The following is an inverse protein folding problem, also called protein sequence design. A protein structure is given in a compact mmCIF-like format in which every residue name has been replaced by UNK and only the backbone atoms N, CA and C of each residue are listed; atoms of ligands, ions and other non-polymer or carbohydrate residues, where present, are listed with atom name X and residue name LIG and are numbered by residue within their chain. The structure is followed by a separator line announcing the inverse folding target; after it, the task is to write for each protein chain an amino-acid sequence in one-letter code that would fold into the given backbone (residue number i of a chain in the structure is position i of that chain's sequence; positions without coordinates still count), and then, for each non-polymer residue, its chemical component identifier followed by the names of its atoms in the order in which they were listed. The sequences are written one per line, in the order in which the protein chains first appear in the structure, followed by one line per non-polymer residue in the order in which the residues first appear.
data_IF_900320293667
#
_entry.id   IF_900320293667
#
_cell.length_a   1.000
_cell.length_b   1.000
_cell.length_c   1.000
_cell.angle_alpha   90.00
_cell.angle_beta   90.00
_cell.angle_gamma   90.00
#
_symmetry.space_group_name_H-M   'P 1'
#
loop_
_entity.id
_entity.type
_entity.pdbx_description
1 polymer ?
#
# COMPACT_ATOMS: atom_id res chain seq x y z
N UNK A 1 -9.97 64.08 -22.41
CA UNK A 1 -8.84 64.14 -22.24
C UNK A 1 -7.92 62.85 -21.69
N UNK A 2 -6.84 62.55 -21.91
CA UNK A 2 -5.40 62.60 -22.38
C UNK A 2 -5.30 63.36 -20.96
N UNK A 3 -3.91 62.44 -20.39
CA UNK A 3 -2.49 62.39 -21.40
C UNK A 3 -1.59 61.23 -20.62
N UNK A 4 -0.91 60.91 -21.55
CA UNK A 4 0.19 59.71 -21.79
C UNK A 4 1.28 59.41 -20.66
N UNK A 5 2.27 58.86 -20.22
CA UNK A 5 3.84 58.68 -20.71
C UNK A 5 4.40 57.26 -19.99
N UNK A 6 4.94 57.02 -21.02
CA UNK A 6 6.08 55.87 -20.55
C UNK A 6 7.36 56.15 -20.33
N UNK A 7 8.52 55.66 -19.77
CA UNK A 7 9.10 54.58 -20.51
C UNK A 7 9.52 53.00 -19.01
N UNK A 8 10.18 52.06 -18.87
CA UNK A 8 11.65 51.51 -20.52
C UNK A 8 11.30 50.31 -19.31
N UNK A 9 12.02 49.16 -20.71
CA UNK A 9 12.15 48.07 -20.52
C UNK A 9 14.01 48.08 -19.27
N UNK A 10 14.44 46.76 -18.75
CA UNK A 10 15.19 46.35 -19.26
C UNK A 10 15.76 44.59 -19.41
N UNK A 11 16.34 44.34 -20.35
CA UNK A 11 18.11 43.70 -20.43
C UNK A 11 17.72 42.10 -20.62
N UNK A 12 18.12 41.73 -22.00
CA UNK A 12 18.42 40.06 -22.25
C UNK A 12 19.42 39.58 -21.33
N UNK A 13 19.10 38.18 -21.06
CA UNK A 13 20.55 37.88 -20.55
C UNK A 13 20.59 36.41 -21.42
N UNK A 14 21.19 36.33 -22.18
CA UNK A 14 21.99 35.42 -22.84
C UNK A 14 22.84 34.10 -22.54
N UNK A 15 22.70 33.17 -23.06
CA UNK A 15 23.55 31.80 -23.11
C UNK A 15 24.46 31.58 -22.62
N UNK A 16 25.11 30.25 -22.72
CA UNK A 16 26.47 29.53 -22.72
C UNK A 16 26.94 29.93 -21.08
N UNK A 17 28.23 28.24 -20.73
CA UNK A 17 28.18 27.09 -21.45
C UNK A 17 29.44 26.80 -20.32
N UNK A 18 29.46 25.47 -20.29
CA UNK A 18 30.20 24.24 -19.83
C UNK A 18 31.47 25.01 -19.28
N UNK A 19 32.22 24.23 -18.17
CA UNK A 19 34.11 24.18 -18.17
C UNK A 19 34.33 23.59 -17.19
N UNK A 20 34.80 22.59 -16.68
CA UNK A 20 35.62 22.27 -15.61
C UNK A 20 37.19 22.44 -15.79
N UNK A 21 37.54 22.62 -13.86
CA UNK A 21 38.69 22.16 -13.73
C UNK A 21 40.13 23.47 -14.12
N UNK A 22 40.98 23.63 -12.63
CA UNK A 22 41.83 23.41 -12.51
C UNK A 22 42.58 23.48 -11.38
N UNK A 23 43.32 22.83 -10.69
CA UNK A 23 43.76 23.17 -9.48
C UNK A 23 45.13 23.91 -9.86
N UNK A 24 45.80 24.90 -8.89
CA UNK A 24 46.96 25.06 -8.80
C UNK A 24 48.20 24.82 -7.37
N UNK A 25 48.77 24.16 -7.80
CA UNK A 25 49.75 24.11 -6.23
C UNK A 25 50.82 25.46 -6.63
N UNK A 26 51.30 25.85 -5.96
CA UNK A 26 52.57 26.32 -5.77
C UNK A 26 53.23 26.21 -4.56
N UNK A 27 54.68 25.25 -4.95
CA UNK A 27 55.85 25.36 -3.69
C UNK A 27 56.65 26.09 -2.98
N UNK A 28 57.54 26.60 -2.49
CA UNK A 28 58.63 25.52 -1.69
C UNK A 28 59.03 26.60 -0.23
N UNK A 29 59.22 26.21 0.76
CA UNK A 29 61.15 26.31 1.11
C UNK A 29 61.23 25.98 2.63
N UNK A 30 62.13 25.28 3.03
CA UNK A 30 62.47 24.96 4.31
C UNK A 30 63.75 24.15 4.52
N UNK A 31 64.73 25.19 4.76
CA UNK A 31 66.01 24.57 4.91
C UNK A 31 67.14 23.16 5.05
N UNK A 32 67.91 22.94 5.00
CA UNK A 32 68.86 21.48 5.56
C UNK A 32 69.43 22.48 6.37
N UNK A 33 69.58 21.63 7.93
CA UNK A 33 70.72 22.07 9.14
C UNK A 33 70.55 20.40 9.61
N UNK A 34 72.22 19.88 9.65
CA UNK A 34 72.33 18.71 9.96
C UNK A 34 72.91 18.63 11.95
N UNK A 35 73.21 17.30 11.85
CA UNK A 35 73.67 17.37 13.27
C UNK A 35 73.10 15.78 13.72
N UNK A 36 73.98 14.61 13.92
CA UNK A 36 73.72 13.21 14.55
C UNK A 36 73.37 13.37 16.31
N UNK A 37 73.09 12.05 17.08
CA UNK A 37 72.85 11.99 18.02
C UNK A 37 72.16 10.55 19.00
N UNK A 38 72.48 9.64 19.29
CA UNK A 38 71.39 8.42 19.51
C UNK A 38 70.80 8.85 20.52
N UNK A 39 69.91 7.55 20.85
CA UNK A 39 69.18 7.09 21.95
C UNK A 39 67.90 7.47 22.24
N UNK A 40 67.18 6.73 22.62
CA UNK A 40 65.39 6.35 23.44
C UNK A 40 64.65 7.11 22.84
N UNK A 41 63.58 6.04 22.21
CA UNK A 41 61.93 5.42 22.75
C UNK A 41 61.91 6.77 22.72
N UNK A 42 60.40 6.87 21.97
CA UNK A 42 58.89 7.17 22.60
C UNK A 42 57.89 6.79 20.87
N UNK A 43 56.60 6.82 21.65
CA UNK A 43 55.58 6.79 20.38
C UNK A 43 55.42 6.02 18.98
N UNK A 44 54.50 5.12 18.95
CA UNK A 44 53.50 4.97 18.98
C UNK A 44 52.64 5.77 17.83
N UNK A 45 51.78 4.89 17.08
CA UNK A 45 51.18 5.87 16.07
C UNK A 45 50.87 6.18 14.63
N UNK A 46 51.72 5.55 13.77
CA UNK A 46 51.20 5.64 12.66
C UNK A 46 50.72 4.03 11.35
N UNK A 47 50.39 3.68 11.99
CA UNK A 47 49.55 2.30 10.85
C UNK A 47 48.06 2.63 10.64
N UNK A 48 47.16 3.38 11.06
CA UNK A 48 45.86 3.67 11.26
C UNK A 48 45.57 4.78 10.46
N UNK A 49 46.18 5.26 9.10
CA UNK A 49 45.73 5.92 8.18
C UNK A 49 46.24 5.74 6.96
N UNK A 50 45.82 4.77 6.36
CA UNK A 50 45.51 3.80 5.28
C UNK A 50 44.43 3.56 4.62
N UNK A 51 43.54 3.35 5.27
CA UNK A 51 41.86 3.30 5.37
C UNK A 51 40.77 4.14 5.24
N UNK A 52 40.99 5.08 4.78
CA UNK A 52 40.05 6.25 4.43
C UNK A 52 39.98 6.72 2.78
N UNK A 53 40.74 6.05 1.97
CA UNK A 53 40.30 6.77 0.58
C UNK A 53 39.48 5.33 -0.10
N UNK A 54 39.32 4.91 0.10
CA UNK A 54 37.88 3.74 -0.90
C UNK A 54 36.87 4.58 -0.86
N UNK A 55 36.71 5.33 -2.51
CA UNK A 55 35.25 6.04 -2.71
C UNK A 55 34.00 4.91 -2.31
N UNK A 56 33.21 5.33 -1.45
CA UNK A 56 32.14 4.50 -0.83
C UNK A 56 31.84 4.23 -2.12
N UNK A 57 31.49 3.23 -2.39
CA UNK A 57 30.79 2.56 -3.15
C UNK A 57 28.87 2.44 -2.44
N UNK A 58 28.15 3.39 -2.46
CA UNK A 58 26.93 3.69 -1.99
C UNK A 58 26.50 2.23 -2.89
N UNK A 59 26.41 1.43 -2.15
CA UNK A 59 25.28 0.28 -2.84
C UNK A 59 23.99 0.64 -2.86
N UNK A 60 23.71 1.09 -4.49
CA UNK A 60 22.29 1.43 -4.49
C UNK A 60 21.36 0.87 -3.59
N UNK A 61 20.85 1.85 -3.20
CA UNK A 61 19.91 1.58 -1.99
C UNK A 61 18.72 0.17 -2.77
N UNK A 62 19.05 -1.15 -2.58
CA UNK A 62 18.01 -1.66 -3.27
C UNK A 62 16.93 -1.82 -2.65
N UNK A 63 16.27 -1.10 -4.11
CA UNK A 63 14.89 -1.26 -3.85
C UNK A 63 14.22 -2.56 -4.05
N UNK A 64 13.87 -2.34 -2.62
CA UNK A 64 13.41 -3.50 -2.19
C UNK A 64 12.11 -3.77 -2.71
N UNK A 65 11.80 -5.29 -3.32
CA UNK A 65 11.25 -5.52 -4.65
C UNK A 65 9.53 -5.51 -3.72
N UNK A 66 8.94 -4.85 -4.18
CA UNK A 66 7.88 -4.73 -3.30
C UNK A 66 7.11 -5.67 -2.93
N UNK A 67 7.59 -6.12 -1.87
CA UNK A 67 7.13 -7.24 -1.22
C UNK A 67 5.21 -7.68 -1.18
N UNK A 68 4.77 -9.16 -1.52
CA UNK A 68 3.42 -9.32 -1.24
C UNK A 68 3.03 -8.96 -0.15
N UNK A 69 1.81 -8.95 0.27
CA UNK A 69 1.31 -8.95 1.68
C UNK A 69 0.87 -10.15 1.88
N UNK A 70 0.62 -10.55 3.84
CA UNK A 70 0.09 -11.51 4.28
C UNK A 70 -0.42 -11.09 5.28
N UNK A 71 -2.04 -10.73 5.25
CA UNK A 71 -2.90 -10.49 5.55
C UNK A 71 -3.45 -11.33 5.97
N UNK A 72 -4.45 -11.00 7.63
CA UNK A 72 -5.25 -11.62 8.51
C UNK A 72 -6.49 -11.17 8.42
N UNK A 73 -7.52 -11.78 7.93
CA UNK A 73 -9.17 -11.01 8.45
C UNK A 73 -9.51 -11.23 9.20
N UNK A 74 -9.85 -10.60 10.75
CA UNK A 74 -9.97 -10.83 11.83
C UNK A 74 -11.31 -10.35 11.92
N UNK A 75 -12.18 -11.50 11.59
CA UNK A 75 -14.07 -10.97 11.81
C UNK A 75 -14.74 -11.41 12.78
N UNK A 76 -15.25 -10.13 13.29
CA UNK A 76 -16.53 -10.12 14.71
C UNK A 76 -17.30 -10.96 14.31
N UNK A 77 -17.44 -11.90 14.68
CA UNK A 77 -19.26 -13.16 14.92
C UNK A 77 -20.05 -12.96 16.33
N UNK A 78 -19.62 -11.88 17.00
CA UNK A 78 -20.74 -11.43 18.36
C UNK A 78 -22.10 -11.64 18.19
N UNK A 79 -22.82 -11.55 19.10
CA UNK A 79 -24.12 -11.23 18.98
C UNK A 79 -23.99 -9.90 18.62
N UNK A 80 -23.60 -8.65 19.09
CA UNK A 80 -24.10 -7.29 18.92
C UNK A 80 -23.97 -6.96 17.60
N UNK A 81 -22.95 -8.08 16.58
CA UNK A 81 -23.17 -7.87 15.26
C UNK A 81 -24.21 -7.79 14.64
N UNK A 82 -25.60 -8.18 14.75
CA UNK A 82 -27.07 -8.21 14.37
C UNK A 82 -27.26 -6.76 14.47
N UNK A 83 -27.16 -5.98 14.89
CA UNK A 83 -27.44 -4.66 15.11
C UNK A 83 -26.45 -3.49 14.86
N UNK A 84 -25.12 -4.12 14.71
CA UNK A 84 -24.18 -3.09 14.59
C UNK A 84 -23.48 -3.18 13.00
N UNK A 85 -24.16 -4.70 12.36
CA UNK A 85 -23.94 -4.88 10.86
C UNK A 85 -25.09 -5.82 10.59
N UNK A 86 -26.60 -5.10 10.65
CA UNK A 86 -27.71 -5.89 9.77
C UNK A 86 -27.61 -6.15 8.41
N UNK A 87 -26.87 -5.83 7.72
CA UNK A 87 -26.77 -5.95 6.39
C UNK A 87 -25.81 -7.10 6.03
N UNK A 88 -24.98 -7.69 6.77
CA UNK A 88 -23.04 -8.60 7.20
C UNK A 88 -22.65 -8.05 6.34
N UNK A 89 -22.30 -6.47 6.16
CA UNK A 89 -21.76 -5.79 5.45
C UNK A 89 -19.90 -6.14 5.56
N UNK A 90 -19.69 -6.83 6.69
CA UNK A 90 -18.18 -7.39 6.81
C UNK A 90 -18.07 -8.44 5.57
N UNK A 91 -18.93 -9.26 4.91
CA UNK A 91 -18.88 -10.42 4.13
C UNK A 91 -18.64 -10.25 2.70
N UNK A 92 -19.23 -8.90 2.13
CA UNK A 92 -18.98 -8.39 1.03
C UNK A 92 -17.52 -7.88 0.73
N UNK A 93 -17.08 -6.90 2.14
CA UNK A 93 -15.86 -6.08 2.55
C UNK A 93 -15.02 -7.37 2.33
N UNK A 94 -14.46 -7.95 3.13
CA UNK A 94 -14.06 -9.20 3.33
C UNK A 94 -13.43 -9.89 1.71
N UNK A 95 -14.76 -10.25 1.18
CA UNK A 95 -14.36 -10.77 -0.31
C UNK A 95 -13.82 -9.62 -1.64
N UNK A 96 -14.50 -8.67 -1.47
CA UNK A 96 -13.41 -7.25 -1.84
C UNK A 96 -11.93 -6.99 -1.97
N UNK A 97 -11.41 -7.61 -0.28
CA UNK A 97 -10.54 -7.05 0.06
C UNK A 97 -9.92 -8.29 -0.71
N UNK A 98 -10.23 -9.50 -0.74
CA UNK A 98 -9.33 -10.88 -0.83
C UNK A 98 -9.49 -10.80 -2.66
N UNK A 99 -10.99 -10.36 -2.80
CA UNK A 99 -10.52 -10.01 -4.69
C UNK A 99 -9.40 -8.76 -5.03
N UNK A 100 -9.18 -7.98 -4.79
CA UNK A 100 -8.24 -6.78 -5.05
C UNK A 100 -6.77 -7.68 -4.94
N UNK A 101 -6.32 -8.40 -4.11
CA UNK A 101 -5.48 -8.78 -4.33
C UNK A 101 -4.65 -9.88 -5.33
N UNK A 102 -3.34 -9.84 -5.27
CA UNK A 102 -3.01 -10.48 -6.74
C UNK A 102 -1.48 -11.15 -6.31
N UNK A 103 -0.69 -11.57 -7.52
CA UNK A 103 0.16 -13.19 -7.17
C UNK A 103 0.90 -12.13 -5.94
N UNK A 104 1.82 -13.07 -5.24
CA UNK A 104 2.13 -12.87 -4.36
C UNK A 104 1.44 -12.51 -3.06
N UNK A 105 0.55 -12.24 -2.95
CA UNK A 105 -0.42 -11.95 -1.41
C UNK A 105 -0.89 -13.00 -0.84
N UNK A 106 -1.25 -13.59 0.50
CA UNK A 106 -1.84 -14.18 1.28
C UNK A 106 -2.82 -13.59 2.19
N UNK A 107 -3.59 -14.49 2.06
CA UNK A 107 -4.95 -13.96 2.92
C UNK A 107 -5.35 -15.34 4.04
N UNK A 108 -5.76 -14.74 5.45
CA UNK A 108 -5.84 -15.69 6.22
C UNK A 108 -7.57 -15.39 7.10
N UNK A 109 -8.00 -16.38 7.46
CA UNK A 109 -9.38 -15.61 7.98
C UNK A 109 -9.33 -16.23 9.55
N UNK A 110 -9.83 -15.13 10.54
CA UNK A 110 -10.17 -15.10 11.95
C UNK A 110 -11.42 -15.13 12.03
N UNK A 111 -12.10 -16.04 12.86
CA UNK A 111 -13.46 -15.67 13.61
C UNK A 111 -13.54 -15.06 14.98
N UNK A 112 -14.14 -14.34 15.60
CA UNK A 112 -14.22 -14.19 16.72
C UNK A 112 -14.98 -13.72 17.62
N UNK A 113 -15.20 -13.94 19.15
CA UNK A 113 -16.14 -13.37 20.02
C UNK A 113 -15.68 -13.27 21.40
N UNK A 114 -16.31 -13.95 22.48
CA UNK A 114 -15.52 -14.35 23.37
C UNK A 114 -13.95 -14.65 23.43
N UNK A 115 -13.80 -15.56 22.06
CA UNK A 115 -12.68 -16.32 21.92
C UNK A 115 -12.10 -16.20 20.69
N UNK A 116 -10.87 -16.28 19.86
CA UNK A 116 -10.60 -16.33 18.26
C UNK A 116 -10.38 -17.62 17.41
N UNK A 117 -11.21 -17.96 16.76
CA UNK A 117 -10.11 -19.62 16.02
C UNK A 117 -9.91 -19.16 14.41
N UNK A 118 -8.98 -19.94 14.17
CA UNK A 118 -8.59 -19.84 12.75
C UNK A 118 -9.75 -20.30 11.67
N UNK A 119 -10.43 -19.77 10.72
CA UNK A 119 -11.22 -20.09 10.16
C UNK A 119 -10.38 -20.56 8.56
N UNK A 120 -9.44 -20.14 8.40
CA UNK A 120 -8.54 -20.55 7.69
C UNK A 120 -7.44 -20.03 7.84
N UNK A 121 -6.45 -20.80 7.28
CA UNK A 121 -4.49 -19.68 7.62
C UNK A 121 -4.06 -19.41 6.22
N UNK A 122 -3.19 -18.55 6.49
CA UNK A 122 -2.47 -17.89 5.06
C UNK A 122 -2.64 -18.46 3.91
N UNK A 123 -3.28 -18.20 3.04
CA UNK A 123 -3.47 -18.98 1.66
C UNK A 123 -3.32 -18.13 0.19
N UNK A 124 -2.29 -18.14 -0.48
CA UNK A 124 -2.16 -17.38 -1.73
C UNK A 124 -3.82 -17.45 -2.72
N UNK A 125 -3.65 -15.99 -3.23
CA UNK A 125 -5.15 -15.49 -3.60
C UNK A 125 -5.17 -15.32 -5.46
N UNK A 126 -3.79 -16.46 -5.74
CA UNK A 126 -3.85 -16.51 -7.26
C UNK A 126 -4.55 -17.32 -8.34
N UNK A 127 -4.65 -18.45 -7.46
CA UNK A 127 -6.06 -19.52 -7.79
C UNK A 127 -7.24 -19.49 -7.36
N UNK A 128 -8.00 -19.67 -8.59
CA UNK A 128 -9.33 -19.64 -8.51
C UNK A 128 -9.76 -20.41 -7.33
N UNK A 129 -9.02 -21.85 -7.38
CA UNK A 129 -9.83 -22.65 -5.91
C UNK A 129 -9.54 -21.72 -4.58
N UNK A 130 -8.38 -21.09 -4.70
CA UNK A 130 -8.03 -20.19 -3.46
C UNK A 130 -8.93 -19.88 -3.03
N UNK A 131 -9.00 -19.00 -3.68
CA UNK A 131 -9.88 -17.60 -3.71
C UNK A 131 -11.62 -18.32 -3.40
N UNK A 132 -12.24 -19.34 -3.71
CA UNK A 132 -13.26 -20.38 -3.39
C UNK A 132 -13.15 -20.87 -2.07
N UNK A 133 -12.08 -21.20 -1.55
CA UNK A 133 -11.59 -21.77 -0.43
C UNK A 133 -11.64 -20.71 0.61
N UNK A 134 -10.75 -19.51 0.31
CA UNK A 134 -11.19 -18.12 1.25
C UNK A 134 -12.91 -17.66 1.29
N UNK A 135 -13.43 -17.19 0.47
CA UNK A 135 -14.55 -16.56 0.11
C UNK A 135 -15.86 -18.13 1.01
N UNK A 136 -15.78 -19.00 0.71
CA UNK A 136 -16.17 -20.22 1.69
C UNK A 136 -15.40 -19.73 3.08
N UNK A 137 -14.66 -19.72 3.37
CA UNK A 137 -14.03 -19.48 4.88
C UNK A 137 -14.56 -18.09 5.32
N UNK A 138 -14.56 -17.13 4.63
CA UNK A 138 -15.47 -15.54 5.01
C UNK A 138 -17.04 -16.14 5.36
N UNK A 139 -17.49 -16.55 4.27
CA UNK A 139 -19.18 -17.03 4.41
C UNK A 139 -19.68 -18.03 5.84
N UNK A 140 -18.36 -18.43 6.20
CA UNK A 140 -18.73 -19.58 7.68
C UNK A 140 -18.84 -18.22 8.30
N UNK A 141 -17.99 -17.17 8.55
CA UNK A 141 -18.71 -16.16 9.88
C UNK A 141 -19.72 -16.16 9.88
N UNK A 142 -20.50 -16.42 11.87
CA UNK A 142 -21.37 -16.16 11.49
C UNK A 142 -22.12 -14.89 12.83
N UNK A 143 -22.87 -14.41 13.40
CA UNK A 143 -23.38 -13.18 14.12
C UNK A 143 -23.74 -14.00 15.25
N UNK A 144 -23.39 -15.17 15.82
CA UNK A 144 -24.25 -16.01 17.16
C UNK A 144 -23.20 -15.73 17.84
N UNK A 145 -22.14 -15.54 18.01
CA UNK A 145 -20.86 -16.23 19.11
C UNK A 145 -21.70 -14.80 20.37
N UNK A 146 -21.38 -15.67 21.79
CA UNK A 146 -21.62 -15.00 22.63
C UNK A 146 -19.84 -13.60 22.86
N UNK A 147 -20.28 -12.60 23.41
CA UNK A 147 -18.95 -11.26 23.84
C UNK A 147 -18.17 -11.40 22.87
N UNK A 148 -17.62 -10.35 22.95
CA UNK A 148 -16.52 -9.43 22.03
C UNK A 148 -15.08 -9.61 22.89
N UNK A 149 -14.02 -10.42 22.67
CA UNK A 149 -12.59 -10.34 22.66
C UNK A 149 -11.86 -9.62 22.09
N UNK A 150 -11.78 -8.57 22.09
CA UNK A 150 -10.70 -7.75 21.17
C UNK A 150 -9.02 -8.53 21.11
N UNK A 151 -8.97 -8.71 22.47
CA UNK A 151 -7.24 -9.47 23.05
C UNK A 151 -7.34 -10.07 22.24
N UNK A 152 -7.98 -11.13 22.61
CA UNK A 152 -7.69 -12.71 22.01
C UNK A 152 -7.76 -12.57 20.29
N UNK A 153 -8.79 -11.70 19.92
CA UNK A 153 -8.54 -11.69 18.35
C UNK A 153 -7.40 -10.65 17.75
N UNK A 154 -7.09 -9.83 18.47
CA UNK A 154 -5.43 -9.36 17.83
C UNK A 154 -4.25 -10.30 18.14
N UNK A 155 -4.30 -10.75 19.42
CA UNK A 155 -3.03 -11.76 20.26
C UNK A 155 -3.43 -13.47 18.45
N UNK A 156 -4.58 -13.87 18.19
CA UNK A 156 -4.79 -14.69 17.61
C UNK A 156 -4.17 -14.19 16.02
N UNK A 157 -4.63 -13.05 15.72
CA UNK A 157 -3.87 -12.65 14.57
C UNK A 157 -2.35 -12.92 14.44
N UNK A 158 -2.08 -12.10 15.29
CA UNK A 158 -0.23 -12.17 15.80
C UNK A 158 0.28 -13.22 15.57
N UNK A 159 -0.10 -14.13 16.34
CA UNK A 159 -0.10 -15.55 16.14
C UNK A 159 0.16 -16.09 14.61
N UNK A 160 -1.09 -16.27 14.23
CA UNK A 160 -1.14 -16.71 12.50
C UNK A 160 0.26 -15.69 11.72
N UNK A 161 -0.20 -14.66 12.36
CA UNK A 161 1.30 -13.95 10.99
C UNK A 161 2.56 -14.05 11.31
N UNK A 162 3.12 -14.60 13.14
CA UNK A 162 3.83 -14.84 13.43
C UNK A 162 4.68 -15.97 12.75
N UNK A 163 3.58 -16.74 13.07
CA UNK A 163 3.64 -18.51 12.52
C UNK A 163 3.80 -18.35 10.64
N UNK A 164 2.89 -17.84 10.16
CA UNK A 164 2.81 -18.60 8.82
C UNK A 164 3.53 -17.55 7.63
N UNK A 165 3.16 -15.90 8.20
CA UNK A 165 4.22 -15.05 7.26
C UNK A 165 5.40 -15.40 6.82
N UNK A 166 5.79 -15.27 5.52
CA UNK A 166 6.72 -15.17 4.38
C UNK A 166 8.00 -14.10 5.47
N UNK A 167 9.44 -14.49 5.16
CA UNK A 167 10.38 -13.13 5.46
C UNK A 167 9.91 -12.09 4.33
N UNK A 168 10.38 -10.77 4.86
CA UNK A 168 9.76 -9.38 3.66
C UNK A 168 8.31 -9.48 3.39
N UNK A 169 7.40 -9.59 3.60
CA UNK A 169 6.17 -9.67 2.94
C UNK A 169 5.49 -8.53 4.19
N UNK A 170 4.88 -7.37 3.84
CA UNK A 170 3.94 -6.61 4.20
C UNK A 170 2.94 -7.29 5.51
N UNK A 171 2.84 -7.10 6.69
CA UNK A 171 1.98 -7.79 7.90
C UNK A 171 0.76 -7.00 8.26
N UNK A 172 -0.54 -7.38 8.15
CA UNK A 172 -1.46 -6.78 8.43
C UNK A 172 -2.77 -7.23 9.04
N UNK A 173 -3.17 -6.55 9.63
CA UNK A 173 -4.57 -7.31 10.48
C UNK A 173 -5.82 -6.78 10.17
N UNK A 174 -7.00 -7.25 9.47
CA UNK A 174 -7.71 -6.28 8.61
C UNK A 174 -9.08 -6.95 10.36
N UNK A 175 -9.27 -5.90 10.91
CA UNK A 175 -10.40 -6.30 11.67
C UNK A 175 -11.43 -5.55 11.35
N UNK A 176 -12.69 -6.27 11.68
CA UNK A 176 -14.41 -5.91 11.42
C UNK A 176 -15.06 -6.54 12.32
N UNK A 177 -15.62 -5.22 13.03
CA UNK A 177 -16.04 -5.39 14.35
C UNK A 177 -16.54 -3.56 14.72
N UNK A 178 -17.38 -3.95 15.73
CA UNK A 178 -17.68 -2.49 16.36
C UNK A 178 -17.23 -2.28 17.75
N UNK A 179 -15.98 -2.95 18.31
CA UNK A 179 -15.17 -2.30 18.80
C UNK A 179 -15.13 -2.67 20.01
N UNK A 180 -16.15 -3.14 20.98
CA UNK A 180 -16.71 -2.80 21.99
C UNK A 180 -16.23 -4.33 22.27
N UNK A 181 -14.88 -4.24 23.43
CA UNK A 181 -15.29 -5.22 24.74
C UNK A 181 -16.09 -5.61 25.52
N UNK A 182 -16.70 -6.79 25.39
CA UNK A 182 -17.68 -7.36 26.64
C UNK A 182 -17.29 -8.93 26.21
N UNK A 183 -16.62 -9.18 27.78
CA UNK A 183 -16.21 -10.67 28.37
C UNK A 183 -17.76 -11.14 29.26
N UNK A 184 -18.42 -10.50 29.26
CA UNK A 184 -19.57 -10.28 30.10
C UNK A 184 -18.82 -9.97 32.16
N UNK A 185 -17.84 -9.23 31.72
CA UNK A 185 -17.59 -8.85 33.34
C UNK A 185 -16.40 -7.22 32.90
N UNK A 186 -17.43 -6.39 33.08
CA UNK A 186 -16.58 -5.20 33.11
C UNK A 186 -15.36 -4.85 34.03
N UNK A 187 -14.98 -5.69 34.65
CA UNK A 187 -13.79 -5.57 35.40
C UNK A 187 -12.54 -6.37 34.51
N UNK A 188 -12.86 -7.15 34.08
CA UNK A 188 -12.26 -8.13 32.87
C UNK A 188 -11.88 -7.40 31.44
N UNK A 189 -13.68 -6.57 31.35
CA UNK A 189 -13.30 -5.95 30.14
C UNK A 189 -12.46 -4.68 30.06
N UNK A 190 -12.14 -3.85 31.31
CA UNK A 190 -11.19 -3.01 31.67
C UNK A 190 -9.92 -3.57 32.07
N UNK A 191 -9.33 -4.51 31.93
CA UNK A 191 -8.06 -5.54 32.52
C UNK A 191 -7.81 -5.69 30.77
N UNK A 192 -8.90 -6.44 29.82
CA UNK A 192 -8.34 -7.23 28.65
C UNK A 192 -8.05 -5.62 27.74
N UNK A 193 -8.56 -4.74 28.09
CA UNK A 193 -8.92 -2.76 27.34
C UNK A 193 -7.26 -2.79 27.74
N UNK A 194 -6.55 -2.28 28.78
CA UNK A 194 -5.57 -2.25 29.13
C UNK A 194 -4.32 -3.46 28.74
N UNK A 195 -4.66 -4.34 28.74
CA UNK A 195 -3.34 -5.65 28.10
C UNK A 195 -3.76 -5.24 26.49
N UNK A 196 -4.82 -4.92 25.79
CA UNK A 196 -5.01 -4.72 24.41
C UNK A 196 -3.92 -3.69 24.42
N UNK A 197 -4.30 -2.38 25.03
CA UNK A 197 -3.39 -1.30 24.39
C UNK A 197 -2.09 -1.12 25.26
N UNK A 198 -1.35 -1.86 26.16
CA UNK A 198 -0.31 -1.75 26.99
C UNK A 198 0.54 -2.79 26.31
N UNK A 199 0.23 -3.81 26.01
CA UNK A 199 0.97 -4.99 25.72
C UNK A 199 1.00 -5.38 24.20
N UNK A 200 -0.25 -5.86 23.70
CA UNK A 200 -0.53 -6.35 22.85
C UNK A 200 -0.10 -5.64 21.22
N UNK A 201 -0.85 -4.11 21.38
CA UNK A 201 -0.38 -2.86 20.59
C UNK A 201 1.00 -2.99 20.42
N UNK A 202 1.88 -2.65 21.54
CA UNK A 202 3.20 -2.42 21.45
C UNK A 202 3.87 -3.88 20.76
N UNK A 203 3.46 -5.11 21.10
CA UNK A 203 3.90 -6.17 20.25
C UNK A 203 3.56 -6.10 18.57
N UNK A 204 2.72 -5.69 18.38
CA UNK A 204 2.17 -5.27 16.92
C UNK A 204 3.50 -4.41 16.15
N UNK A 205 3.47 -3.42 16.95
CA UNK A 205 4.08 -2.15 16.37
C UNK A 205 5.82 -2.64 16.26
N UNK A 206 6.27 -3.76 17.17
CA UNK A 206 7.69 -4.49 17.07
C UNK A 206 7.58 -5.12 16.41
N UNK A 207 7.18 -5.70 15.66
CA UNK A 207 6.45 -7.03 14.66
C UNK A 207 6.76 -6.47 13.06
N UNK A 208 6.12 -5.08 13.28
CA UNK A 208 5.65 -4.22 12.15
C UNK A 208 4.06 -4.88 11.46
N UNK A 209 3.51 -5.32 12.51
CA UNK A 209 2.18 -5.80 11.69
C UNK A 209 0.99 -4.51 11.99
N UNK A 210 0.51 -3.85 11.06
CA UNK A 210 -0.32 -3.22 10.89
C UNK A 210 -1.31 -3.22 11.19
N UNK A 211 -2.27 -2.36 11.77
CA UNK A 211 -3.64 -3.00 12.20
C UNK A 211 -4.78 -1.92 10.75
N UNK A 212 -5.46 -2.67 10.10
CA UNK A 212 -6.71 -1.94 9.35
C UNK A 212 -8.12 -2.55 10.36
N UNK A 213 -8.88 -1.42 10.55
CA UNK A 213 -9.54 -1.38 11.40
C UNK A 213 -11.46 -0.82 10.86
N UNK A 214 -12.21 -1.31 10.97
CA UNK A 214 -13.46 -1.12 10.28
C UNK A 214 -14.93 -1.15 10.80
N UNK A 215 -15.27 -0.42 11.11
CA UNK A 215 -16.60 -0.25 11.70
C UNK A 215 -18.46 0.02 10.68
N UNK A 216 -19.10 -0.53 11.29
CA UNK A 216 -20.30 -0.65 10.41
C UNK A 216 -21.36 -0.10 10.80
N UNK A 217 -20.62 0.84 11.92
CA UNK A 217 -22.00 1.47 12.47
C UNK A 217 -21.28 2.91 13.65
N UNK A 218 -22.55 4.52 13.89
CA UNK A 218 -21.82 4.95 14.71
C UNK A 218 -21.68 4.49 15.86
N UNK A 219 -22.03 3.58 16.41
CA UNK A 219 -22.66 2.74 17.94
C UNK A 219 -21.33 2.22 18.33
N UNK A 220 -20.80 2.07 17.12
CA UNK A 220 -19.34 1.21 17.09
C UNK A 220 -18.39 2.26 18.48
N UNK A 221 -17.54 1.50 19.03
CA UNK A 221 -16.47 2.01 19.40
C UNK A 221 -15.52 2.29 18.81
N UNK A 222 -15.63 3.82 18.16
CA UNK A 222 -14.97 4.08 17.17
C UNK A 222 -13.48 4.23 17.76
N UNK A 223 -13.81 4.97 18.81
CA UNK A 223 -12.35 5.68 19.62
C UNK A 223 -11.47 4.45 19.62
N UNK A 224 -11.55 3.34 20.31
CA UNK A 224 -10.44 2.34 20.47
C UNK A 224 -10.28 1.76 18.95
N UNK A 225 -10.94 1.59 17.97
CA UNK A 225 -10.82 1.30 16.61
C UNK A 225 -9.55 2.25 16.17
N UNK A 226 -10.18 3.03 16.13
CA UNK A 226 -8.98 4.26 15.67
C UNK A 226 -8.08 4.42 16.11
N UNK A 227 -7.68 3.93 17.62
CA UNK A 227 -6.60 4.31 18.25
C UNK A 227 -5.55 3.19 17.66
N UNK A 228 -6.42 1.88 18.06
CA UNK A 228 -6.24 0.48 17.46
C UNK A 228 -5.02 0.72 15.94
N UNK A 229 -5.71 1.50 14.76
CA UNK A 229 -5.05 1.55 13.27
C UNK A 229 -4.12 2.43 13.46
N UNK A 230 -4.25 3.69 14.08
CA UNK A 230 -3.44 4.58 14.45
C UNK A 230 -1.68 4.51 15.30
N UNK A 231 -2.33 3.68 16.25
CA UNK A 231 -0.79 2.95 17.04
C UNK A 231 0.22 2.49 16.14
N UNK A 232 -0.47 1.52 15.50
CA UNK A 232 -0.01 0.66 14.49
C UNK A 232 0.52 1.37 12.90
N UNK A 233 0.31 2.13 12.48
CA UNK A 233 0.53 3.31 11.36
C UNK A 233 -0.70 2.61 10.13
N UNK A 234 -1.97 1.75 10.85
CA UNK A 234 -2.47 1.64 9.73
C UNK A 234 -3.55 2.65 9.38
N UNK A 235 -4.46 2.00 9.64
CA UNK A 235 -6.17 2.97 8.71
C UNK A 235 -7.50 2.67 9.62
N UNK A 236 -8.33 3.58 9.99
CA UNK A 236 -9.90 2.89 10.46
C UNK A 236 -10.89 3.91 9.17
N UNK A 237 -11.93 3.11 9.70
CA UNK A 237 -12.88 2.81 8.66
C UNK A 237 -14.69 3.08 9.20
N UNK A 238 -14.89 3.80 8.54
CA UNK A 238 -16.46 3.55 9.06
C UNK A 238 -17.00 3.39 7.89
N UNK A 239 -18.00 2.28 7.48
CA UNK A 239 -18.71 2.00 6.27
C UNK A 239 -20.24 1.67 7.25
N UNK A 240 -20.88 2.97 7.60
CA UNK A 240 -21.63 3.26 7.95
C UNK A 240 -23.17 2.51 7.24
N UNK A 241 -22.84 2.66 5.83
CA UNK A 241 -23.54 2.68 4.97
C UNK A 241 -23.48 1.67 3.78
N UNK A 242 -24.19 0.78 3.02
CA UNK A 242 -23.54 -0.07 2.11
C UNK A 242 -22.92 0.42 1.03
N UNK A 243 -23.39 2.01 0.69
CA UNK A 243 -23.10 2.67 -0.09
C UNK A 243 -21.17 3.41 0.09
N UNK A 244 -20.98 3.00 1.08
CA UNK A 244 -19.82 3.35 1.61
C UNK A 244 -18.85 2.64 1.44
N UNK A 245 -19.16 1.06 1.18
CA UNK A 245 -18.50 0.02 1.07
C UNK A 245 -17.39 0.21 -0.01
N UNK A 246 -17.50 0.27 -0.96
CA UNK A 246 -16.52 0.19 -2.14
C UNK A 246 -15.63 1.57 -1.83
N UNK A 247 -15.68 2.97 -1.51
CA UNK A 247 -14.61 3.55 -1.27
C UNK A 247 -13.92 3.49 0.18
N UNK A 248 -14.68 3.05 1.17
CA UNK A 248 -14.16 2.63 1.98
C UNK A 248 -12.86 1.56 1.82
N UNK A 249 -13.12 0.31 1.41
CA UNK A 249 -12.25 -1.20 0.97
C UNK A 249 -11.35 -0.14 -0.02
N UNK A 250 -11.70 0.00 -1.09
CA UNK A 250 -10.52 0.90 -2.37
C UNK A 250 -9.61 1.73 -1.11
N UNK A 251 -10.15 2.46 -0.32
CA UNK A 251 -8.88 3.10 0.26
C UNK A 251 -8.18 2.30 1.03
N UNK A 252 -8.54 1.01 1.83
CA UNK A 252 -7.75 0.48 2.57
C UNK A 252 -7.10 -0.29 1.82
N UNK A 253 -7.19 -0.91 0.57
CA UNK A 253 -6.47 -1.61 -0.62
C UNK A 253 -5.37 -0.43 -0.42
N UNK A 254 -5.28 0.36 -1.22
CA UNK A 254 -4.66 2.00 -1.63
C UNK A 254 -3.76 1.68 -0.48
N UNK A 255 -4.21 1.92 0.83
CA UNK A 255 -3.04 2.37 1.69
C UNK A 255 -2.32 1.05 1.70
N UNK A 256 -3.08 -0.43 1.69
CA UNK A 256 -2.00 -1.32 2.20
C UNK A 256 -1.22 -1.48 0.82
N UNK A 257 -1.50 -1.42 -0.43
CA UNK A 257 -0.97 -2.12 -1.34
C UNK A 257 0.02 -0.70 -2.18
N UNK A 258 -0.68 0.11 -2.23
CA UNK A 258 -0.06 1.62 -3.24
C UNK A 258 -0.35 0.92 -3.82
N UNK A 259 -1.08 0.11 -4.74
CA UNK A 259 -0.93 -0.04 -6.40
C UNK A 259 -0.72 1.29 -7.48
N UNK A 260 -0.40 0.97 -8.48
CA UNK A 260 -0.48 1.87 -9.56
C UNK A 260 -1.74 2.05 -10.23
N UNK A 261 -2.31 2.91 -10.39
CA UNK A 261 -3.63 3.02 -11.05
C UNK A 261 -3.34 3.96 -12.66
N UNK A 262 -4.41 3.29 -13.69
CA UNK A 262 -4.93 4.40 -15.02
C UNK A 262 -5.57 5.71 -13.91
N UNK A 263 -5.79 7.14 -14.97
CA UNK A 263 -6.68 8.20 -14.42
C UNK A 263 -8.11 7.37 -15.30
N UNK A 264 -8.94 7.60 -14.56
CA UNK A 264 -10.37 7.21 -15.35
C UNK A 264 -11.10 9.01 -15.92
N UNK A 265 -11.48 9.15 -17.12
CA UNK A 265 -11.81 10.28 -17.36
C UNK A 265 -13.58 9.69 -18.39
N UNK A 266 -14.37 10.41 -17.99
CA UNK A 266 -15.81 9.85 -18.80
C UNK A 266 -16.01 8.36 -18.30
N UNK A 267 -15.44 7.92 -17.22
CA UNK A 267 -15.76 6.08 -17.58
C UNK A 267 -14.34 5.39 -18.17
N UNK A 268 -13.76 6.20 -19.37
CA UNK A 268 -12.60 5.91 -20.28
C UNK A 268 -11.81 5.85 -19.51
N UNK A 269 -10.56 4.65 -19.83
CA UNK A 269 -9.09 4.70 -19.61
C UNK A 269 -8.11 4.30 -20.71
N UNK A 270 -7.25 4.51 -20.91
CA UNK A 270 -6.04 3.78 -21.83
C UNK A 270 -5.20 2.63 -21.20
N UNK A 271 -5.32 1.79 -21.80
CA UNK A 271 -3.91 0.60 -21.62
C UNK A 271 -2.91 0.44 -22.38
N UNK A 272 -1.98 0.27 -22.35
CA UNK A 272 -0.77 0.00 -22.92
C UNK A 272 -0.50 -1.09 -23.10
N UNK A 273 0.95 -1.30 -24.13
CA UNK A 273 1.16 -3.07 -23.82
C UNK A 273 1.99 -3.69 -22.87
N UNK A 274 2.72 -2.77 -22.25
CA UNK A 274 3.64 -2.61 -20.91
C UNK A 274 2.40 -3.43 -19.62
N UNK A 275 1.49 -3.02 -19.84
CA UNK A 275 0.31 -3.77 -18.59
C UNK A 275 0.23 -4.93 -18.54
N UNK A 276 0.30 -5.58 -17.92
CA UNK A 276 0.18 -6.97 -17.74
C UNK A 276 -1.06 -7.86 -16.94
N UNK A 277 -1.78 -6.91 -16.64
CA UNK A 277 -3.25 -7.08 -15.74
C UNK A 277 -3.82 -5.55 -15.59
N UNK A 278 -5.19 -5.25 -15.44
CA UNK A 278 -6.07 -4.09 -15.06
C UNK A 278 -7.28 -4.68 -14.54
N UNK A 279 -7.38 -4.21 -13.15
CA UNK A 279 -8.38 -4.77 -12.48
C UNK A 279 -8.93 -3.34 -12.24
N UNK A 280 -10.19 -3.23 -13.02
CA UNK A 280 -11.19 -2.08 -12.59
C UNK A 280 -12.18 -2.28 -11.85
N UNK A 281 -12.78 -1.33 -10.98
CA UNK A 281 -13.36 -1.55 -9.60
C UNK A 281 -14.73 -0.40 -10.68
N UNK A 282 -15.67 -0.80 -10.87
CA UNK A 282 -16.49 0.33 -11.26
C UNK A 282 -18.02 -0.49 -10.87
N UNK A 283 -18.43 1.11 -10.49
CA UNK A 283 -19.44 1.73 -9.09
C UNK A 283 -20.72 1.05 -9.61
N UNK A 284 -21.53 0.84 -9.15
CA UNK A 284 -22.87 1.10 -9.31
C UNK A 284 -23.67 1.78 -8.83
N UNK A 285 -24.75 2.27 -9.29
CA UNK A 285 -25.86 3.22 -9.04
C UNK A 285 -26.94 2.41 -8.08
N UNK A 286 -26.95 0.94 -8.34
CA UNK A 286 -27.73 0.18 -7.58
C UNK A 286 -27.67 -1.04 -8.22
N UNK A 287 -27.99 -2.26 -7.41
CA UNK A 287 -27.94 -3.89 -7.71
C UNK A 287 -28.58 -4.42 -9.03
N UNK A 288 -29.23 -4.06 -9.56
CA UNK A 288 -30.01 -3.58 -10.94
C UNK A 288 -28.87 -3.67 -12.46
N UNK A 289 -28.08 -2.68 -12.18
CA UNK A 289 -26.93 -2.33 -12.88
C UNK A 289 -26.68 -2.93 -13.36
N UNK A 290 -26.18 -2.87 -14.69
CA UNK A 290 -25.01 -4.28 -15.43
C UNK A 290 -23.55 -3.06 -16.09
N UNK A 291 -22.63 -3.57 -15.25
CA UNK A 291 -21.30 -3.13 -16.35
C UNK A 291 -21.38 -3.98 -17.47
N UNK A 292 -21.14 -3.01 -18.23
CA UNK A 292 -20.19 -3.60 -19.49
C UNK A 292 -19.08 -2.85 -19.37
N UNK A 293 -18.03 -3.76 -20.61
CA UNK A 293 -16.64 -3.18 -20.68
C UNK A 293 -16.57 -2.94 -22.22
N UNK A 294 -16.00 -2.13 -22.53
CA UNK A 294 -15.75 -2.05 -24.17
C UNK A 294 -14.68 -1.77 -24.43
N UNK A 295 -13.40 -2.94 -25.19
CA UNK A 295 -12.61 -2.65 -25.76
C UNK A 295 -11.85 -1.74 -26.45
N UNK A 296 -10.78 -1.85 -26.83
CA UNK A 296 -10.59 -0.74 -27.86
C UNK A 296 -11.05 -0.95 -29.44
N UNK A 297 -11.37 -2.14 -29.40
CA UNK A 297 -11.73 -2.61 -30.97
C UNK A 297 -13.41 -2.99 -31.12
N UNK A 298 -13.95 -2.20 -29.80
CA UNK A 298 -15.39 -2.65 -30.18
C UNK A 298 -15.88 -3.64 -29.04
N UNK A 299 -15.19 -4.29 -29.34
CA UNK A 299 -15.84 -5.63 -28.27
C UNK A 299 -16.56 -5.56 -26.73
N UNK A 300 -17.39 -5.89 -26.62
CA UNK A 300 -17.85 -5.79 -25.07
C UNK A 300 -18.30 -6.63 -24.49
N UNK A 301 -17.85 -6.68 -23.12
CA UNK A 301 -17.68 -8.21 -22.19
C UNK A 301 -18.64 -7.43 -20.97
N UNK A 302 -19.24 -8.31 -20.51
CA UNK A 302 -19.90 -8.49 -18.93
C UNK A 302 -20.08 -9.51 -18.40
N UNK A 303 -20.44 -9.63 -17.57
CA UNK A 303 -20.74 -11.09 -16.41
C UNK A 303 -21.09 -11.83 -16.74
N UNK A 304 -21.40 -12.16 -18.30
CA UNK A 304 -22.37 -13.32 -18.59
C UNK A 304 -21.36 -13.87 -19.76
N UNK A 305 -21.32 -12.90 -20.55
CA UNK A 305 -20.16 -13.04 -21.76
C UNK A 305 -19.00 -12.44 -21.16
N UNK A 306 -17.83 -13.38 -21.19
CA UNK A 306 -16.56 -12.77 -20.83
C UNK A 306 -15.46 -13.18 -22.04
N UNK A 307 -14.58 -12.71 -21.64
CA UNK A 307 -13.17 -13.44 -23.07
C UNK A 307 -12.48 -14.79 -21.78
N UNK A 308 -11.97 -15.33 -22.16
CA UNK A 308 -11.12 -16.15 -21.22
C UNK A 308 -10.44 -15.22 -20.89
N UNK A 309 -9.70 -16.12 -19.58
CA UNK A 309 -8.95 -15.18 -18.30
C UNK A 309 -9.10 -14.22 -17.50
N UNK A 310 -10.29 -13.78 -18.22
CA UNK A 310 -11.10 -12.23 -17.67
C UNK A 310 -12.24 -12.87 -16.04
N UNK A 311 -11.43 -12.05 -15.10
CA UNK A 311 -12.45 -12.61 -13.95
C UNK A 311 -13.16 -11.75 -13.65
N UNK A 312 -14.37 -11.80 -13.22
CA UNK A 312 -15.65 -11.01 -13.06
C UNK A 312 -16.59 -11.26 -12.12
N UNK A 313 -15.81 -10.44 -10.65
CA UNK A 313 -16.51 -10.42 -9.74
C UNK A 313 -18.01 -9.49 -9.21
N UNK A 314 -19.14 -9.90 -8.87
CA UNK A 314 -19.93 -9.45 -9.24
C UNK A 314 -20.54 -8.83 -7.56
N UNK A 315 -20.69 -7.92 -7.42
CA UNK A 315 -21.71 -6.98 -5.91
C UNK A 315 -23.20 -6.49 -6.45
N UNK A 316 -23.45 -5.94 -4.85
CA UNK A 316 -24.67 -5.11 -5.38
C UNK A 316 -24.54 -3.69 -5.63
N UNK A 317 -23.09 -3.00 -5.66
CA UNK A 317 -22.70 -1.99 -5.26
C UNK A 317 -21.38 -1.39 -6.57
N UNK A 318 -20.79 -2.65 -7.01
CA UNK A 318 -19.75 -2.54 -7.84
C UNK A 318 -19.22 -4.24 -9.01
N UNK A 319 -18.81 -3.62 -9.83
CA UNK A 319 -18.10 -5.23 -10.21
C UNK A 319 -16.38 -4.87 -10.13
N UNK A 320 -16.23 -6.03 -10.08
CA UNK A 320 -14.59 -5.96 -10.11
C UNK A 320 -14.21 -6.82 -11.66
N UNK A 321 -13.62 -6.13 -12.32
CA UNK A 321 -13.18 -6.84 -13.12
C UNK A 321 -11.54 -6.41 -13.69
N UNK A 322 -11.25 -8.19 -13.58
CA UNK A 322 -9.67 -8.21 -13.67
C UNK A 322 -9.60 -8.89 -15.50
N UNK A 323 -8.62 -8.17 -15.41
CA UNK A 323 -8.24 -8.34 -17.20
C UNK A 323 -6.69 -8.76 -17.54
N UNK A 324 -6.41 -9.69 -17.78
CA UNK A 324 -5.04 -9.93 -17.87
C UNK A 324 -4.78 -9.81 -19.45
N UNK A 325 -3.62 -8.84 -19.26
CA UNK A 325 -3.01 -8.56 -21.00
C UNK A 325 -3.82 -7.68 -21.52
N UNK A 326 -4.28 -6.86 -21.10
CA UNK A 326 -5.18 -5.78 -21.49
C UNK A 326 -4.95 -5.34 -23.18
N UNK A 327 -5.68 -5.52 -23.94
CA UNK A 327 -5.30 -5.26 -25.20
C UNK A 327 -4.87 -3.51 -25.38
N UNK A 328 -4.04 -2.92 -25.63
CA UNK A 328 -3.99 -1.68 -25.95
C UNK A 328 -4.93 -0.66 -26.91
N UNK A 329 -4.78 0.56 -26.37
CA UNK A 329 -6.29 0.96 -26.35
C UNK A 329 -6.67 1.84 -25.61
N UNK A 330 -7.78 2.46 -26.03
CA UNK A 330 -8.89 3.12 -25.60
C UNK A 330 -10.24 1.85 -24.84
N UNK A 331 -10.31 1.82 -22.99
CA UNK A 331 -11.27 1.05 -22.89
C UNK A 331 -12.33 1.94 -22.13
N UNK A 332 -13.90 1.38 -22.25
CA UNK A 332 -14.49 2.19 -21.79
C UNK A 332 -15.42 1.66 -20.96
N UNK A 333 -16.07 1.60 -19.45
CA UNK A 333 -16.77 1.46 -18.64
C UNK A 333 -18.01 1.72 -18.80
N UNK A 334 -18.89 1.10 -18.81
CA UNK A 334 -20.61 1.62 -19.73
C UNK A 334 -21.72 1.41 -18.37
N UNK A 335 -22.19 2.00 -18.04
CA UNK A 335 -23.20 1.80 -17.17
C UNK A 335 -22.80 1.85 -15.92
N UNK A 336 -21.72 2.39 -15.50
CA UNK A 336 -20.60 3.02 -14.48
C UNK A 336 -21.11 4.02 -13.47
N UNK A 337 -21.53 4.23 -12.50
CA UNK A 337 -21.73 5.50 -11.72
C UNK A 337 -20.83 6.39 -11.38
N UNK A 338 -19.49 6.41 -11.84
CA UNK A 338 -18.17 7.67 -12.48
C UNK A 338 -17.26 7.71 -11.43
N UNK A 339 -17.49 6.69 -10.33
CA UNK A 339 -16.36 6.58 -9.01
C UNK A 339 -15.34 5.44 -9.62
N UNK A 340 -15.31 5.20 -10.69
CA UNK A 340 -14.62 3.86 -10.68
C UNK A 340 -13.15 3.91 -10.54
N UNK A 341 -12.56 3.32 -10.53
CA UNK A 341 -11.04 2.58 -10.23
C UNK A 341 -10.30 1.94 -11.51
N UNK A 342 -8.92 1.94 -12.00
CA UNK A 342 -8.58 0.74 -12.46
C UNK A 342 -7.23 0.50 -11.80
N UNK A 343 -6.75 -0.27 -10.91
CA UNK A 343 -5.94 -0.87 -10.43
C UNK A 343 -4.81 -1.52 -11.98
N UNK A 344 -3.65 -1.26 -11.71
CA UNK A 344 -2.42 -2.00 -12.94
C UNK A 344 -1.53 -2.79 -12.16
N UNK A 345 -1.36 -3.67 -13.08
CA UNK A 345 -0.04 -4.88 -12.82
C UNK A 345 0.91 -3.78 -13.75
N UNK A 346 2.27 -3.88 -13.82
CA UNK A 346 2.75 -3.46 -14.67
C UNK A 346 4.35 -3.55 -14.62
N UNK A 347 5.63 -4.11 -15.34
CA UNK A 347 6.80 -3.88 -14.48
C UNK A 347 7.64 -2.63 -15.02
N UNK A 348 6.94 -1.67 -15.40
CA UNK A 348 7.37 -0.46 -15.03
C UNK A 348 7.33 0.34 -13.90
N UNK A 349 8.21 1.02 -13.69
CA UNK A 349 7.64 1.85 -12.31
C UNK A 349 8.86 2.95 -12.29
N UNK A 350 7.63 3.87 -11.63
CA UNK A 350 8.79 5.58 -11.72
C UNK A 350 9.15 5.54 -10.09
N UNK A 351 10.10 5.59 -9.88
CA UNK A 351 10.55 5.28 -8.28
C UNK A 351 11.71 6.58 -8.19
N UNK A 352 11.83 7.07 -6.75
CA UNK A 352 12.68 8.23 -6.21
C UNK A 352 13.63 7.94 -5.23
N UNK A 353 14.19 8.82 -5.05
CA UNK A 353 15.31 8.48 -3.98
C UNK A 353 14.52 8.73 -2.84
N UNK A 354 13.89 9.34 -2.50
CA UNK A 354 12.90 9.93 -1.03
C UNK A 354 12.10 8.57 -1.22
N UNK A 355 11.69 8.07 -1.54
CA UNK A 355 10.97 6.37 -1.13
C UNK A 355 9.98 6.85 -0.11
N UNK A 356 10.30 6.31 1.16
CA UNK A 356 8.91 6.29 2.22
C UNK A 356 9.28 6.80 3.81
N UNK A 357 10.63 7.96 2.71
CA UNK A 357 11.03 8.46 4.54
C UNK A 357 10.47 10.12 4.72
N UNK A 358 10.04 10.28 5.84
CA UNK A 358 9.38 11.00 6.28
C UNK A 358 10.90 12.54 6.02
N UNK A 359 10.13 13.72 5.17
CA UNK A 359 10.83 14.38 4.87
C UNK A 359 10.65 15.73 5.93
N UNK A 360 11.98 16.16 6.16
CA UNK A 360 11.61 16.96 7.33
C UNK A 360 11.08 18.41 6.91
N UNK A 361 10.17 19.23 7.74
CA UNK A 361 9.74 20.39 7.07
C UNK A 361 10.57 21.25 7.44
N UNK A 362 10.95 22.53 6.12
CA UNK A 362 11.99 23.33 6.08
C UNK A 362 13.24 22.92 5.61
N UNK A 363 13.24 21.93 5.00
CA UNK A 363 14.46 21.49 4.51
C UNK A 363 14.60 21.21 3.37
N UNK A 364 15.77 21.71 2.13
CA UNK A 364 15.79 21.43 1.42
C UNK A 364 16.22 20.39 0.67
N UNK A 365 15.53 19.34 -0.44
CA UNK A 365 15.40 18.03 -0.72
C UNK A 365 15.68 17.80 -2.13
N UNK A 366 16.62 17.27 -2.48
CA UNK A 366 16.77 16.48 -3.89
C UNK A 366 15.99 15.97 -4.16
N UNK A 367 14.97 15.40 -4.79
CA UNK A 367 14.11 14.52 -5.25
C UNK A 367 14.82 14.07 -6.94
N UNK A 368 15.05 13.15 -7.12
CA UNK A 368 15.50 12.28 -8.28
C UNK A 368 15.01 11.26 -8.26
N UNK A 369 13.95 11.25 -9.73
CA UNK A 369 13.29 10.00 -10.09
C UNK A 369 13.79 9.40 -11.41
N UNK A 370 13.46 8.08 -11.54
CA UNK A 370 13.98 6.91 -12.26
C UNK A 370 12.75 6.32 -12.96
N UNK A 371 12.91 5.94 -13.79
CA UNK A 371 11.88 4.89 -14.79
C UNK A 371 13.03 3.35 -14.09
N UNK A 372 12.10 2.68 -14.08
CA UNK A 372 12.25 0.89 -13.51
C UNK A 372 11.67 -0.11 -14.86
N UNK A 373 12.73 -1.06 -15.28
CA UNK A 373 11.83 -1.79 -16.22
C UNK A 373 12.11 -3.27 -15.39
N UNK A 374 11.14 -4.01 -14.72
CA UNK A 374 11.40 -5.40 -13.84
C UNK A 374 12.19 -5.29 -13.04
N UNK A 375 12.21 -3.94 -12.28
CA UNK A 375 13.27 -2.97 -11.32
C UNK A 375 14.66 -3.32 -11.08
N UNK A 376 14.74 -3.14 -12.57
CA UNK A 376 15.86 -2.46 -13.72
C UNK A 376 16.14 -0.92 -13.83
N UNK A 377 16.89 0.06 -13.52
CA UNK A 377 16.70 1.04 -14.65
C UNK A 377 16.76 1.17 -15.79
N UNK A 378 15.62 1.81 -16.39
CA UNK A 378 15.99 2.29 -17.54
C UNK A 378 17.07 3.02 -17.71
N UNK A 379 17.89 2.92 -18.86
CA UNK A 379 19.12 3.73 -19.46
C UNK A 379 18.64 4.02 -20.89
N UNK A 380 17.98 3.22 -21.40
CA UNK A 380 17.36 3.39 -23.12
C UNK A 380 17.32 4.68 -23.15
N UNK A 381 18.18 5.28 -24.03
CA UNK A 381 18.37 6.82 -24.35
C UNK A 381 17.15 6.67 -24.95
N UNK A 382 16.12 6.37 -26.06
CA UNK A 382 14.96 6.53 -26.92
C UNK A 382 13.88 6.78 -25.61
N UNK A 383 13.80 6.05 -25.18
CA UNK A 383 12.67 5.71 -23.87
C UNK A 383 12.89 6.87 -22.90
N UNK A 384 13.87 7.41 -22.71
CA UNK A 384 13.78 8.74 -21.83
C UNK A 384 13.94 9.78 -22.35
N UNK A 385 14.39 10.03 -23.84
CA UNK A 385 13.72 11.00 -24.72
C UNK A 385 12.13 11.55 -24.89
N UNK A 386 11.19 10.04 -25.01
CA UNK A 386 9.79 10.23 -25.07
C UNK A 386 9.15 10.55 -23.61
N UNK A 387 9.76 10.45 -22.02
CA UNK A 387 9.52 10.30 -21.24
C UNK A 387 9.30 12.32 -20.94
N UNK A 388 7.98 12.35 -20.77
CA UNK A 388 7.79 13.97 -20.45
C UNK A 388 7.46 13.66 -18.68
N UNK A 389 8.15 14.28 -18.09
CA UNK A 389 7.77 14.67 -17.02
C UNK A 389 7.04 16.05 -16.67
N UNK A 390 5.68 15.88 -16.53
CA UNK A 390 4.84 17.44 -16.60
C UNK A 390 4.55 17.80 -15.13
#
# INVERSE_FOLDING_TARGET
MGTDVRPGEPGEIGRAGAGSMEARRVTERAGRGGGGGTRRRRTALIALLWLALAPGWVAPAHARARGGIDAVLVLDSSGSMRHTDPLRLRVPAAKLFISLLGAGDRVGVISFSGHAWPVIGLTDVTGASDRRRLFQAVDKVSSRGAFTNLYAALEAGRRMLAGQARPGTRRYLILMSDGRMDVGDTRRDAELTRRLLGRELPELVHEHIQIFSIAFTRASDVGLLRRMARTTHGLFRLAAFDRDLDTTFTSLFERAKRPEMLPIQGGEFTADASIREVTVVATKQDRAVRIVLQAPGGGRWSAKHREPGMRWFRSARFDMITIPHPKPGKWRILSSAGHNKAYIVTNLGLETNVGERDIALHTEQSVHAWLSKDHAVVSQPDVLRDTRFV
#
